data_IF_551278306276
#
_entry.id   IF_551278306276
#
_cell.length_a   1.000
_cell.length_b   1.000
_cell.length_c   1.000
_cell.angle_alpha   90.00
_cell.angle_beta   90.00
_cell.angle_gamma   90.00
#
_symmetry.space_group_name_H-M   'P 1'
#
loop_
_entity.id
_entity.type
_entity.pdbx_description
1 polymer ?
#
# COMPACT_ATOMS: atom_id res chain seq x y z
N UNK A 1 7.51 6.27 17.46
CA UNK A 1 6.70 4.98 17.21
C UNK A 1 6.70 5.50 15.71
N UNK A 2 7.22 5.11 14.43
CA UNK A 2 6.50 5.63 13.08
C UNK A 2 4.88 4.76 12.64
N UNK A 3 4.86 5.45 12.46
CA UNK A 3 3.24 5.37 11.79
C UNK A 3 3.17 4.68 10.50
N UNK A 4 2.42 3.37 10.32
CA UNK A 4 2.92 3.11 8.71
C UNK A 4 2.08 4.00 7.48
N UNK A 5 2.90 3.94 6.39
CA UNK A 5 2.48 4.88 5.57
C UNK A 5 0.67 4.62 4.91
N UNK A 6 -0.10 5.15 4.70
CA UNK A 6 -1.20 4.44 4.02
C UNK A 6 -1.16 4.38 2.87
N UNK A 7 -1.95 3.09 2.17
CA UNK A 7 -1.75 2.69 0.80
C UNK A 7 -2.65 3.52 -0.03
N UNK A 8 -1.69 3.55 -0.87
CA UNK A 8 -1.81 5.32 -2.18
C UNK A 8 -0.87 6.31 -1.84
N UNK A 9 -0.36 6.79 -0.65
CA UNK A 9 0.48 7.15 0.02
C UNK A 9 1.44 7.30 -1.03
N UNK A 10 2.36 8.18 -1.52
CA UNK A 10 3.64 8.54 -2.02
C UNK A 10 5.01 8.39 -1.06
N UNK A 11 6.15 7.96 -0.87
CA UNK A 11 7.13 7.77 0.29
C UNK A 11 8.14 8.13 -0.55
N UNK A 12 9.00 9.17 -0.47
CA UNK A 12 10.57 9.78 -0.91
C UNK A 12 11.66 8.95 0.15
N UNK A 13 12.50 9.05 -0.92
CA UNK A 13 13.83 8.43 -0.62
C UNK A 13 14.76 9.54 0.06
N UNK A 14 15.27 9.80 1.40
CA UNK A 14 15.82 10.69 1.58
C UNK A 14 17.29 10.34 1.30
N UNK A 15 18.08 9.50 0.89
CA UNK A 15 19.35 9.14 0.38
C UNK A 15 19.31 8.52 -1.17
N UNK A 16 18.19 9.41 -1.72
CA UNK A 16 17.92 9.13 -2.86
C UNK A 16 17.00 10.23 -3.85
N UNK A 17 17.71 11.62 -4.18
CA UNK A 17 17.14 13.21 -3.84
C UNK A 17 15.94 12.32 -5.80
N UNK A 18 14.61 12.58 -4.85
CA UNK A 18 13.31 12.89 -5.79
C UNK A 18 12.69 11.32 -6.24
N UNK A 19 13.65 9.97 -5.70
CA UNK A 19 13.15 8.80 -6.33
C UNK A 19 11.68 8.87 -5.11
N UNK A 20 10.70 7.75 -5.31
CA UNK A 20 9.86 8.19 -4.44
C UNK A 20 8.98 6.68 -4.58
N UNK A 21 8.34 5.84 -3.80
CA UNK A 21 7.69 5.17 -3.69
C UNK A 21 6.44 4.79 -3.52
N UNK A 22 5.36 4.34 -4.29
CA UNK A 22 3.79 4.03 -3.97
C UNK A 22 3.15 2.64 -4.03
N UNK A 23 3.02 2.07 -2.81
CA UNK A 23 1.89 1.01 -3.29
C UNK A 23 0.41 1.20 -3.39
N UNK A 24 0.04 1.26 -4.38
CA UNK A 24 -1.12 1.54 -4.83
C UNK A 24 -2.67 1.02 -4.17
N UNK A 25 -4.14 1.43 -4.43
CA UNK A 25 -4.60 0.58 -3.88
C UNK A 25 -4.41 -1.22 -4.11
N UNK A 26 -5.28 -1.88 -2.84
CA UNK A 26 -5.37 -3.37 -2.79
C UNK A 26 -6.75 -3.65 -3.28
N UNK A 27 -6.40 -4.36 -4.23
CA UNK A 27 -7.63 -4.40 -5.58
C UNK A 27 -7.81 -6.16 -5.85
N UNK A 28 -9.32 -6.99 -5.13
CA UNK A 28 -9.30 -8.17 -5.86
C UNK A 28 -9.34 -8.54 -7.17
N UNK A 29 -8.20 -9.41 -7.36
CA UNK A 29 -7.99 -9.78 -8.76
C UNK A 29 -7.37 -11.10 -9.14
N UNK A 30 -8.14 -11.42 -10.45
CA UNK A 30 -7.53 -13.03 -10.53
C UNK A 30 -5.98 -13.08 -10.94
N UNK A 31 -5.48 -14.13 -10.74
CA UNK A 31 -4.25 -14.51 -11.56
C UNK A 31 -3.86 -14.36 -12.87
N UNK A 32 -3.52 -14.16 -14.04
CA UNK A 32 -3.55 -13.53 -15.28
C UNK A 32 -3.11 -15.34 -16.07
N UNK A 33 -2.45 -16.06 -15.50
CA UNK A 33 -1.86 -17.55 -15.43
C UNK A 33 -3.06 -18.68 -15.11
N UNK A 34 -4.11 -18.70 -14.28
CA UNK A 34 -5.05 -19.19 -13.21
C UNK A 34 -4.67 -19.13 -12.18
N UNK A 35 -5.09 -19.26 -11.14
CA UNK A 35 -4.61 -19.75 -9.43
C UNK A 35 -4.01 -20.94 -9.54
N UNK A 36 -3.03 -20.78 -8.49
CA UNK A 36 -1.92 -21.70 -7.30
C UNK A 36 -3.14 -22.73 -6.88
N UNK A 37 -2.69 -23.67 -7.04
CA UNK A 37 -3.40 -24.65 -6.14
C UNK A 37 -3.19 -24.51 -4.56
N UNK A 38 -1.87 -24.20 -4.10
CA UNK A 38 -2.10 -24.01 -2.79
C UNK A 38 -2.62 -22.86 -2.44
N UNK A 39 -2.57 -21.61 -3.32
CA UNK A 39 -4.06 -21.28 -2.85
C UNK A 39 -5.48 -21.21 -3.19
N UNK A 40 -5.66 -22.50 -3.25
CA UNK A 40 -7.02 -23.11 -2.95
C UNK A 40 -8.10 -22.31 -1.64
N UNK A 41 -8.72 -21.77 -1.67
CA UNK A 41 -10.13 -21.35 -0.74
C UNK A 41 -9.35 -20.03 -0.36
N UNK A 42 -8.29 -19.29 -0.96
CA UNK A 42 -7.96 -18.25 -0.77
C UNK A 42 -8.48 -17.24 -1.53
N UNK A 43 -8.73 -16.12 -0.92
CA UNK A 43 -8.83 -15.00 -1.74
C UNK A 43 -8.26 -13.81 -2.46
N UNK A 44 -7.85 -14.20 -3.72
CA UNK A 44 -6.78 -12.97 -4.28
C UNK A 44 -7.36 -11.86 -4.50
N UNK A 45 -5.82 -11.27 -4.21
CA UNK A 45 -5.68 -9.64 -4.65
C UNK A 45 -4.52 -9.01 -5.12
N UNK A 46 -4.11 -7.98 -5.55
CA UNK A 46 -3.35 -7.47 -6.55
C UNK A 46 -2.87 -6.46 -5.89
N UNK A 47 -1.26 -6.19 -5.88
CA UNK A 47 -0.98 -5.09 -5.41
C UNK A 47 -0.22 -4.39 -6.56
N UNK A 48 -0.32 -2.83 -6.43
CA UNK A 48 0.85 -2.67 -7.67
C UNK A 48 2.14 -1.81 -6.69
N UNK A 49 3.14 -1.68 -6.98
CA UNK A 49 4.36 -1.01 -6.62
C UNK A 49 4.71 -0.18 -7.80
N UNK A 50 4.75 0.99 -7.65
CA UNK A 50 5.23 2.00 -8.83
C UNK A 50 6.36 2.60 -7.89
N UNK A 51 7.35 2.71 -9.02
CA UNK A 51 8.45 3.38 -8.20
C UNK A 51 8.51 4.74 -9.27
N UNK A 52 8.68 5.69 -8.80
CA UNK A 52 8.83 7.41 -9.92
C UNK A 52 10.74 7.90 -9.57
N UNK A 53 10.59 8.17 -10.66
CA UNK A 53 12.04 9.72 -10.75
C UNK A 53 11.88 10.79 -11.12
N UNK A 54 11.70 11.35 -9.77
CA UNK A 54 11.86 12.91 -9.93
C UNK A 54 12.86 13.66 -9.93
N UNK A 55 14.24 12.78 -9.69
CA UNK A 55 15.39 13.58 -9.57
C UNK A 55 16.07 14.12 -11.37
N UNK A 56 17.30 14.40 -11.64
CA UNK A 56 17.92 15.05 -12.78
C UNK A 56 18.66 13.56 -13.37
N UNK A 57 19.13 12.64 -12.39
CA UNK A 57 19.77 12.04 -13.60
C UNK A 57 19.10 10.08 -13.26
N UNK A 58 19.02 9.37 -14.48
CA UNK A 58 18.44 8.05 -14.05
C UNK A 58 19.00 7.35 -12.70
N UNK A 59 18.56 6.13 -12.25
CA UNK A 59 18.73 5.36 -10.86
C UNK A 59 18.05 3.62 -11.56
N UNK A 60 18.84 2.83 -11.62
CA UNK A 60 19.08 1.55 -11.64
C UNK A 60 18.10 1.12 -10.47
N UNK A 61 16.56 0.52 -10.53
CA UNK A 61 16.04 -0.45 -9.50
C UNK A 61 15.97 -1.27 -9.61
N UNK A 62 15.68 -2.37 -8.80
CA UNK A 62 15.60 -3.68 -8.65
C UNK A 62 14.58 -3.81 -7.34
N UNK A 63 13.38 -4.56 -7.81
CA UNK A 63 12.41 -4.45 -6.93
C UNK A 63 11.92 -6.17 -6.96
N UNK A 64 12.39 -6.97 -6.92
CA UNK A 64 11.96 -8.46 -6.74
C UNK A 64 11.21 -8.94 -5.85
N UNK A 65 11.59 -10.51 -5.85
CA UNK A 65 11.11 -11.45 -4.73
C UNK A 65 12.28 -11.46 -3.34
N UNK A 66 11.41 -11.37 -2.42
CA UNK A 66 12.05 -11.29 -1.40
C UNK A 66 12.05 -9.75 -0.76
N UNK A 67 12.14 -8.99 -1.55
CA UNK A 67 12.25 -7.37 -1.57
C UNK A 67 10.59 -6.78 -1.28
N UNK A 68 9.75 -7.38 -1.42
CA UNK A 68 8.49 -7.46 -1.17
C UNK A 68 7.97 -8.17 0.04
N UNK A 69 7.42 -8.04 1.19
CA UNK A 69 6.69 -8.53 2.41
C UNK A 69 5.56 -8.52 2.29
N UNK A 70 4.14 -9.24 2.39
CA UNK A 70 2.79 -9.12 2.35
C UNK A 70 2.29 -9.93 3.99
N UNK A 71 1.92 -9.12 4.73
CA UNK A 71 0.96 -9.50 6.01
C UNK A 71 -0.31 -9.30 6.35
N UNK A 72 -0.93 -10.09 6.17
CA UNK A 72 -2.53 -9.91 6.78
C UNK A 72 -2.68 -10.30 8.15
N UNK A 73 -4.02 -9.72 8.20
CA UNK A 73 -4.65 -9.49 9.53
C UNK A 73 -3.95 -9.52 10.58
N UNK A 74 -4.36 -9.04 11.84
CA UNK A 74 -4.10 -8.44 13.10
C UNK A 74 -3.04 -8.83 13.64
N UNK A 75 -2.75 -10.57 13.24
CA UNK A 75 -1.39 -11.17 13.73
C UNK A 75 -0.35 -10.92 13.01
N UNK A 76 -0.44 -9.97 11.82
CA UNK A 76 0.97 -10.31 10.98
C UNK A 76 1.42 -11.13 10.16
N UNK A 77 -0.02 -12.28 9.64
CA UNK A 77 0.75 -13.63 9.23
C UNK A 77 0.88 -13.45 7.92
N UNK A 78 1.78 -14.41 7.32
CA UNK A 78 2.32 -14.06 5.66
C UNK A 78 1.08 -14.77 4.78
N UNK A 79 0.77 -13.49 4.15
CA UNK A 79 -0.15 -13.77 2.60
C UNK A 79 0.58 -14.37 1.78
N UNK A 80 -0.57 -15.59 0.91
CA UNK A 80 0.48 -16.29 0.17
C UNK A 80 0.68 -15.31 -1.20
N UNK A 81 1.75 -15.67 -1.68
CA UNK A 81 2.73 -14.48 -2.99
C UNK A 81 2.89 -15.50 -4.29
N UNK A 82 1.86 -15.33 -4.84
CA UNK A 82 1.90 -15.99 -6.59
C UNK A 82 3.14 -15.06 -7.31
N UNK A 83 4.58 -15.76 -6.81
CA UNK A 83 5.21 -15.31 -7.69
C UNK A 83 5.60 -15.59 -9.26
N UNK A 84 4.79 -16.58 -9.32
CA UNK A 84 4.63 -17.22 -11.16
C UNK A 84 3.57 -16.25 -11.60
N UNK A 85 2.64 -15.23 -10.70
CA UNK A 85 1.68 -14.47 -12.12
C UNK A 85 2.18 -13.71 -11.67
N UNK A 86 3.06 -13.07 -10.68
CA UNK A 86 3.89 -11.39 -10.52
C UNK A 86 4.49 -11.06 -11.41
N UNK A 87 4.76 -9.70 -11.70
CA UNK A 87 5.82 -8.94 -12.53
C UNK A 87 6.53 -8.25 -11.63
N UNK A 88 7.95 -8.49 -11.98
CA UNK A 88 9.02 -7.46 -10.53
C UNK A 88 9.40 -6.55 -11.26
N UNK A 89 10.66 -5.39 -10.83
CA UNK A 89 11.35 -4.82 -11.43
C UNK A 89 12.69 -5.21 -11.66
N UNK A 90 13.54 -6.04 -12.54
CA UNK A 90 14.55 -6.57 -12.42
C UNK A 90 15.85 -6.24 -13.20
N UNK A 91 16.09 -4.71 -12.48
CA UNK A 91 17.38 -3.92 -12.75
C UNK A 91 16.85 -3.58 -13.98
N UNK A 92 16.00 -2.23 -14.06
CA UNK A 92 15.48 -1.18 -14.45
C UNK A 92 16.01 0.42 -14.49
N UNK A 93 16.12 0.69 -15.44
CA UNK A 93 16.78 2.35 -15.29
C UNK A 93 15.46 3.31 -15.41
N UNK A 94 15.43 3.82 -14.55
CA UNK A 94 14.07 4.66 -13.96
C UNK A 94 14.85 5.76 -14.55
N UNK A 95 14.80 6.62 -15.50
CA UNK A 95 14.92 8.30 -15.85
C UNK A 95 14.18 8.95 -15.58
N UNK A 96 14.35 10.34 -15.74
CA UNK A 96 13.59 11.28 -14.94
C UNK A 96 12.33 11.44 -15.70
N UNK A 97 11.34 11.59 -14.87
CA UNK A 97 10.21 11.58 -14.82
C UNK A 97 9.27 10.41 -15.26
N UNK A 98 10.21 9.18 -15.54
CA UNK A 98 9.72 7.80 -15.54
C UNK A 98 9.33 7.22 -14.65
N UNK A 99 8.52 6.13 -14.68
CA UNK A 99 7.65 5.41 -13.92
C UNK A 99 8.08 4.24 -13.85
N UNK A 100 8.46 2.72 -13.08
CA UNK A 100 8.66 1.66 -13.10
C UNK A 100 7.33 1.33 -12.24
N UNK A 101 6.58 -0.11 -12.80
CA UNK A 101 5.87 -1.10 -11.28
C UNK A 101 5.66 -2.77 -11.45
N UNK A 102 6.02 -2.77 -10.38
CA UNK A 102 5.87 -3.83 -10.15
C UNK A 102 4.75 -4.68 -10.01
N UNK A 103 4.03 -5.61 -10.15
CA UNK A 103 2.81 -6.11 -10.39
C UNK A 103 2.79 -7.20 -9.71
N UNK A 104 2.10 -7.50 -8.03
CA UNK A 104 1.54 -8.15 -7.43
C UNK A 104 0.73 -9.50 -7.15
N UNK A 105 0.74 -10.38 -7.59
CA UNK A 105 -0.64 -11.45 -7.05
C UNK A 105 -0.56 -12.06 -5.65
N UNK A 106 -1.08 -11.58 -4.49
CA UNK A 106 -0.82 -11.95 -3.36
C UNK A 106 -2.76 -12.84 -3.16
N UNK A 107 -2.74 -13.80 -2.27
CA UNK A 107 -3.80 -14.51 -1.83
C UNK A 107 -3.99 -14.54 -0.39
N UNK A 108 -5.38 -14.77 0.28
CA UNK A 108 -5.25 -14.85 1.77
C UNK A 108 -6.41 -15.41 2.13
N UNK A 109 -7.18 -15.31 3.57
CA UNK A 109 -8.25 -15.96 4.13
C UNK A 109 -8.77 -14.69 3.39
N UNK A 110 -10.31 -14.81 3.46
CA UNK A 110 -10.97 -13.49 3.16
C UNK A 110 -11.50 -12.63 4.51
N UNK A 111 -11.45 -13.02 5.94
CA UNK A 111 -11.65 -12.64 7.01
C UNK A 111 -10.06 -11.91 7.53
N UNK A 112 -9.08 -12.27 7.26
CA UNK A 112 -7.87 -11.66 7.37
C UNK A 112 -7.25 -10.54 6.55
N UNK A 113 -8.14 -10.22 5.65
CA UNK A 113 -8.17 -9.33 4.37
C UNK A 113 -8.66 -7.77 4.76
N UNK A 114 -9.15 -7.77 6.19
CA UNK A 114 -9.78 -6.57 7.17
C UNK A 114 -8.38 -5.72 7.37
N UNK A 115 -6.92 -6.28 7.16
CA UNK A 115 -5.74 -4.95 7.34
C UNK A 115 -4.87 -6.15 6.32
N UNK A 116 -3.91 -5.50 5.59
CA UNK A 116 -3.23 -5.78 4.91
C UNK A 116 -1.62 -5.01 4.91
N UNK A 117 -0.69 -4.92 5.45
CA UNK A 117 0.53 -4.33 5.68
C UNK A 117 1.50 -5.27 4.69
N UNK A 118 2.28 -4.01 3.54
CA UNK A 118 2.93 -4.21 2.47
C UNK A 118 4.19 -3.51 2.82
N UNK A 119 5.32 -4.19 3.51
CA UNK A 119 6.49 -3.99 3.47
C UNK A 119 7.42 -3.65 2.22
N UNK A 120 8.28 -2.35 1.53
CA UNK A 120 8.95 -2.42 0.45
C UNK A 120 10.26 -2.11 0.92
N UNK A 121 11.45 -2.85 0.09
CA UNK A 121 12.48 -2.39 0.52
C UNK A 121 13.20 -2.83 -1.02
N UNK A 122 13.79 -1.16 -1.38
CA UNK A 122 13.96 -1.05 -3.20
C UNK A 122 15.37 -1.12 -2.98
N UNK A 123 15.95 -1.49 -3.68
CA UNK A 123 17.57 -1.51 -4.08
C UNK A 123 17.78 -0.89 -5.44
N UNK A 124 18.54 0.40 -5.26
CA UNK A 124 18.84 1.38 -6.18
C UNK A 124 20.15 1.63 -6.39
N UNK A 125 20.92 1.44 -7.84
CA UNK A 125 22.03 1.69 -7.97
C UNK A 125 23.01 0.10 -7.16
N UNK A 126 22.44 -0.72 -6.98
CA UNK A 126 23.26 -2.04 -6.35
C UNK A 126 23.03 -1.50 -4.76
N UNK A 127 22.45 -0.47 -4.20
CA UNK A 127 22.30 -0.62 -2.48
C UNK A 127 21.34 -0.71 -2.32
N UNK A 128 20.71 -0.84 -1.04
CA UNK A 128 19.71 -1.09 -0.20
C UNK A 128 19.02 0.17 0.16
N UNK A 129 18.12 0.92 0.06
CA UNK A 129 17.47 1.67 0.90
C UNK A 129 16.63 1.41 1.95
N UNK A 130 16.21 2.10 2.76
CA UNK A 130 15.38 1.80 3.85
C UNK A 130 14.21 1.28 3.61
N UNK A 131 13.88 0.43 4.90
CA UNK A 131 12.32 -0.51 4.20
C UNK A 131 11.05 0.23 4.54
N UNK A 132 10.18 0.52 3.65
CA UNK A 132 8.94 1.59 4.05
C UNK A 132 7.72 0.24 4.13
N UNK A 133 6.73 0.56 4.93
CA UNK A 133 5.38 -0.04 5.37
C UNK A 133 4.38 0.83 4.66
N UNK A 134 3.65 0.06 4.21
CA UNK A 134 1.93 0.48 3.86
C UNK A 134 0.93 -0.19 4.30
N UNK A 135 0.44 0.18 5.06
CA UNK A 135 -1.04 -0.56 5.78
C UNK A 135 -2.46 -0.14 4.71
N UNK A 136 -3.52 -0.93 4.52
CA UNK A 136 -4.54 -0.46 3.89
C UNK A 136 -5.39 -2.08 4.43
N UNK A 137 -6.78 -2.59 3.42
CA UNK A 137 -7.71 -3.27 3.59
C UNK A 137 -8.14 -3.43 2.51
N UNK A 138 -8.57 -4.73 2.23
CA UNK A 138 -9.04 -4.71 0.82
C UNK A 138 -10.72 -4.94 0.60
N UNK A 139 -11.45 -4.03 -0.21
CA UNK A 139 -13.03 -3.57 0.02
C UNK A 139 -13.27 -2.48 0.46
N UNK A 140 -12.07 -1.33 1.06
CA UNK A 140 -12.71 0.06 1.58
C UNK A 140 -13.26 0.80 -0.24
N UNK A 141 -13.94 1.38 0.14
CA UNK A 141 -14.32 2.37 -1.09
C UNK A 141 -13.24 3.65 -0.70
N UNK A 142 -13.37 4.35 -2.14
CA UNK A 142 -12.02 5.56 -2.19
C UNK A 142 -12.95 6.30 -1.37
N UNK A 143 -12.59 7.00 -0.62
CA UNK A 143 -12.33 7.90 0.48
C UNK A 143 -12.71 8.22 1.88
N UNK A 144 -12.16 6.81 2.47
CA UNK A 144 -11.94 7.47 4.13
C UNK A 144 -10.51 7.86 4.34
N UNK A 145 -9.55 8.62 4.12
CA UNK A 145 -9.28 9.17 4.83
C UNK A 145 -9.21 9.25 6.44
N UNK A 146 -9.62 7.84 7.03
CA UNK A 146 -10.08 7.64 8.38
C UNK A 146 -8.81 6.92 9.05
N UNK A 147 -7.75 7.39 10.10
CA UNK A 147 -7.39 7.26 11.20
C UNK A 147 -8.61 5.95 11.62
N UNK A 148 -8.08 5.19 11.97
CA UNK A 148 -7.94 3.53 12.81
C UNK A 148 -8.42 4.18 13.96
N UNK A 149 -9.85 4.74 14.70
CA UNK A 149 -10.11 5.05 15.81
C UNK A 149 -11.82 4.17 15.95
N UNK A 150 -11.70 3.04 16.27
CA UNK A 150 -12.51 2.49 17.07
C UNK A 150 -13.56 1.60 17.69
N UNK A 151 -13.62 0.43 17.83
CA UNK A 151 -14.80 0.43 18.28
C UNK A 151 -15.51 1.27 19.02
N UNK A 152 -16.95 1.82 18.26
CA UNK A 152 -17.85 3.38 18.38
C UNK A 152 -18.45 2.70 17.37
N UNK A 153 -19.80 2.29 18.13
CA UNK A 153 -21.45 1.96 17.32
C UNK A 153 -21.68 3.27 16.39
N UNK A 154 -22.45 2.99 15.10
CA UNK A 154 -22.58 3.56 13.75
C UNK A 154 -23.64 5.01 14.66
N UNK A 155 -24.04 5.21 15.78
CA UNK A 155 -24.95 6.23 16.03
C UNK A 155 -24.46 7.78 16.31
N UNK A 156 -23.04 7.54 16.01
CA UNK A 156 -22.19 9.20 16.50
C UNK A 156 -21.65 10.46 15.52
N UNK A 157 -21.73 10.28 14.03
CA UNK A 157 -21.15 11.16 13.35
C UNK A 157 -22.17 12.21 13.25
N UNK A 158 -23.39 11.99 12.75
CA UNK A 158 -24.64 12.73 12.70
C UNK A 158 -24.84 13.62 13.79
N UNK A 159 -24.65 13.54 14.93
CA UNK A 159 -24.57 14.11 16.14
C UNK A 159 -23.36 14.78 16.34
N UNK A 160 -22.13 14.48 16.01
CA UNK A 160 -21.01 15.17 16.30
C UNK A 160 -20.96 16.48 14.91
N UNK A 161 -21.31 16.06 13.78
CA UNK A 161 -21.50 17.15 12.70
C UNK A 161 -22.39 18.27 13.06
N UNK A 162 -23.50 17.76 14.00
CA UNK A 162 -24.40 18.66 14.29
C UNK A 162 -24.11 19.75 15.55
N UNK A 163 -23.37 19.12 16.33
CA UNK A 163 -22.42 19.91 17.73
C UNK A 163 -21.64 20.76 17.31
N UNK A 164 -20.22 20.22 16.25
CA UNK A 164 -19.67 21.17 15.15
C UNK A 164 -20.16 22.33 14.59
N UNK A 165 -21.13 22.46 13.84
CA UNK A 165 -21.92 23.43 13.15
C UNK A 165 -22.55 24.67 13.97
N UNK A 166 -23.24 23.81 15.07
CA UNK A 166 -23.93 24.70 16.16
C UNK A 166 -22.67 25.58 16.92
N UNK A 167 -21.55 24.77 17.04
CA UNK A 167 -20.53 25.40 17.95
C UNK A 167 -19.89 26.70 16.85
N UNK A 168 -19.89 26.35 16.06
CA UNK A 168 -19.36 27.73 14.72
C UNK A 168 -20.85 29.01 14.58
N UNK A 169 -21.78 28.91 15.21
CA UNK A 169 -22.74 29.54 14.90
C UNK A 169 -22.73 30.41 16.16
N UNK A 170 -22.15 30.16 16.98
CA UNK A 170 -22.53 31.14 18.28
C UNK A 170 -20.98 31.99 18.59
N UNK A 171 -20.10 31.79 18.00
CA UNK A 171 -18.72 32.16 17.84
C UNK A 171 -18.87 33.31 16.85
N UNK A 172 -19.80 33.37 16.38
CA UNK A 172 -19.52 34.29 14.97
C UNK A 172 -20.05 35.71 15.27
N UNK A 173 -20.63 35.68 16.62
CA UNK A 173 -21.17 37.58 16.44
C UNK A 173 -21.02 38.17 18.05
N UNK A 174 -19.74 38.96 18.06
CA UNK A 174 -19.37 39.88 19.07
C UNK A 174 -18.20 40.12 18.88
#
# INVERSE_FOLDING_TARGET
MYEPNVVGDWQEYDEHAGLRVRVHRLEPAEPPRGRDDAAEGLTYFRIRVTVENRGGRHLGIHLEDGQIDVRIGPDGESAFLDWRNSQFIEGFDVYPLRRATAVLYAAGPEASLSQVDVQVQVRVDEEWAERRLWSGALGLPDGAGATPCGAVRDDGLAHQVSAFLRGQSEDGSA
#
